data_IF_316822761665
#
_entry.id   IF_316822761665
#
_cell.length_a   1.000
_cell.length_b   1.000
_cell.length_c   1.000
_cell.angle_alpha   90.00
_cell.angle_beta   90.00
_cell.angle_gamma   90.00
#
_symmetry.space_group_name_H-M   'P 1'
#
loop_
_entity.id
_entity.type
_entity.pdbx_description
1 polymer ?
#
# COMPACT_ATOMS: atom_id res chain seq x y z
N UNK A 1 1.25 -1.39 7.32
CA UNK A 1 2.28 -2.27 7.68
C UNK A 1 3.51 -1.46 7.61
N UNK A 2 4.01 -2.07 8.54
CA UNK A 2 5.61 -1.35 8.52
C UNK A 2 6.68 -2.81 8.84
N UNK A 3 7.86 -2.68 8.89
CA UNK A 3 8.46 -3.53 9.40
C UNK A 3 8.62 -3.35 10.82
N UNK A 4 9.01 -4.84 11.66
CA UNK A 4 9.15 -5.38 13.06
C UNK A 4 10.17 -5.81 12.68
N UNK A 5 11.26 -5.55 13.77
CA UNK A 5 12.63 -5.94 13.70
C UNK A 5 12.93 -6.85 14.72
N UNK A 6 13.00 -8.24 15.30
CA UNK A 6 13.45 -8.89 16.18
C UNK A 6 14.74 -9.76 15.62
N UNK A 7 15.89 -10.11 16.40
CA UNK A 7 16.67 -10.92 16.50
C UNK A 7 16.53 -12.38 16.56
N UNK A 8 17.12 -13.29 15.24
CA UNK A 8 17.08 -14.53 15.54
C UNK A 8 18.08 -14.99 16.80
N UNK A 9 17.46 -16.05 17.38
CA UNK A 9 18.33 -16.25 19.04
C UNK A 9 19.84 -17.33 18.61
N UNK A 10 19.80 -18.11 17.60
CA UNK A 10 21.36 -18.77 16.96
C UNK A 10 22.41 -17.98 16.88
N UNK A 11 21.72 -17.54 15.65
CA UNK A 11 22.81 -16.71 14.79
C UNK A 11 22.70 -14.97 14.79
N UNK A 12 21.57 -14.13 16.15
CA UNK A 12 21.66 -12.67 16.04
C UNK A 12 21.83 -11.66 14.43
N UNK A 13 21.08 -12.60 13.42
CA UNK A 13 20.61 -12.07 12.64
C UNK A 13 19.23 -11.39 12.85
N UNK A 14 18.96 -10.15 11.98
CA UNK A 14 17.80 -9.40 12.17
C UNK A 14 16.87 -10.22 11.08
N UNK A 15 15.73 -10.25 11.65
CA UNK A 15 14.18 -10.76 11.35
C UNK A 15 13.20 -9.81 11.31
N UNK A 16 13.44 -9.29 9.68
CA UNK A 16 12.08 -8.11 9.67
C UNK A 16 10.68 -9.18 9.17
N UNK A 17 9.50 -8.93 9.76
CA UNK A 17 8.33 -9.05 9.84
C UNK A 17 7.53 -7.84 9.56
N UNK A 18 6.25 -8.04 9.06
CA UNK A 18 5.35 -7.28 8.65
C UNK A 18 4.62 -6.86 10.04
N UNK A 19 4.64 -5.71 10.91
CA UNK A 19 3.74 -5.52 11.75
C UNK A 19 2.42 -4.13 11.27
N UNK A 20 1.43 -4.32 11.91
CA UNK A 20 0.24 -3.45 11.83
C UNK A 20 0.45 -2.24 12.63
N UNK A 21 0.89 -0.77 11.34
CA UNK A 21 1.12 0.30 11.88
C UNK A 21 0.08 0.78 12.83
N UNK A 22 -0.68 1.27 11.93
CA UNK A 22 -1.85 1.51 12.65
C UNK A 22 -3.28 1.69 11.11
N UNK A 23 -4.46 1.71 12.17
CA UNK A 23 -5.46 1.49 11.36
C UNK A 23 -6.44 2.39 11.30
N UNK A 24 -6.88 3.26 10.12
CA UNK A 24 -7.22 4.79 9.65
C UNK A 24 -8.32 4.35 8.66
N UNK A 25 -9.22 5.63 8.48
CA UNK A 25 -10.28 5.61 7.80
C UNK A 25 -9.35 6.43 6.77
N UNK A 26 -9.35 6.03 5.09
CA UNK A 26 -9.57 6.69 4.16
C UNK A 26 -10.38 6.47 2.94
N UNK A 27 -10.12 7.54 1.94
CA UNK A 27 -11.22 7.64 0.70
C UNK A 27 -9.97 6.78 -0.02
N UNK A 28 -11.08 5.40 -0.78
CA UNK A 28 -9.88 4.46 -1.48
C UNK A 28 -10.92 4.89 -3.18
N UNK A 29 -10.01 5.52 -4.19
CA UNK A 29 -10.99 5.67 -5.59
C UNK A 29 -9.98 4.39 -6.49
N UNK A 30 -10.44 3.19 -6.75
CA UNK A 30 -9.81 2.40 -7.88
C UNK A 30 -9.55 3.00 -8.77
N UNK A 31 -8.42 3.30 -10.11
CA UNK A 31 -7.97 3.89 -10.78
C UNK A 31 -8.04 2.92 -11.90
N UNK A 32 -9.76 2.91 -13.03
CA UNK A 32 -9.91 2.51 -14.13
C UNK A 32 -8.78 2.37 -15.24
N UNK A 33 -7.96 1.69 -15.73
CA UNK A 33 -7.04 1.61 -16.78
C UNK A 33 -7.76 2.57 -17.78
N UNK A 34 -7.45 3.26 -18.61
CA UNK A 34 -7.45 3.68 -19.49
C UNK A 34 -7.36 3.17 -20.88
N UNK A 35 -8.67 3.11 -21.72
CA UNK A 35 -8.57 1.94 -22.68
C UNK A 35 -7.88 2.64 -24.40
N UNK A 36 -6.64 3.90 -23.99
CA UNK A 36 -6.45 3.62 -25.32
C UNK A 36 -4.41 3.41 -24.50
N UNK A 37 -4.33 2.59 -24.81
CA UNK A 37 -2.66 1.97 -24.90
C UNK A 37 -2.59 0.44 -24.81
N UNK A 38 -2.70 -0.29 -24.82
CA UNK A 38 -3.27 -1.58 -24.56
C UNK A 38 -2.80 -2.73 -25.94
N UNK A 39 -2.20 -2.72 -26.70
CA UNK A 39 -1.71 -3.04 -27.89
C UNK A 39 -0.25 -3.38 -27.45
N UNK A 40 -0.04 -3.94 -26.70
CA UNK A 40 1.28 -4.80 -27.10
C UNK A 40 1.70 -5.90 -25.55
N UNK A 41 1.64 -7.13 -25.94
CA UNK A 41 2.12 -7.93 -25.20
C UNK A 41 2.16 -8.48 -23.98
N UNK A 42 1.50 -9.88 -23.70
CA UNK A 42 1.80 -10.98 -23.10
C UNK A 42 1.72 -10.60 -21.35
N UNK A 43 0.92 -11.46 -20.62
CA UNK A 43 0.62 -11.47 -18.73
C UNK A 43 -0.09 -9.89 -18.42
N UNK A 44 -0.67 -9.41 -18.89
CA UNK A 44 -1.78 -8.81 -18.08
C UNK A 44 -2.29 -8.94 -16.45
N UNK A 45 -1.01 -9.03 -16.32
CA UNK A 45 -1.15 -9.07 -14.71
C UNK A 45 -2.02 -7.71 -14.50
N UNK A 46 -3.36 -7.82 -14.03
CA UNK A 46 -4.06 -6.74 -13.58
C UNK A 46 -3.86 -5.88 -13.08
N UNK A 47 -3.20 -5.03 -12.89
CA UNK A 47 -2.43 -4.23 -11.73
C UNK A 47 -3.77 -3.42 -11.47
N UNK A 48 -4.30 -3.45 -10.23
CA UNK A 48 -5.64 -2.26 -9.53
C UNK A 48 -4.87 -1.64 -9.35
N UNK A 49 -4.58 -0.66 -9.77
CA UNK A 49 -3.79 0.76 -9.45
C UNK A 49 -5.10 1.53 -8.52
N UNK A 50 -4.77 2.11 -7.21
CA UNK A 50 -5.79 2.94 -6.53
C UNK A 50 -5.47 3.84 -6.27
N UNK A 51 -5.90 5.20 -5.69
CA UNK A 51 -5.74 6.21 -4.95
C UNK A 51 -6.46 6.34 -3.84
N UNK A 52 -5.07 6.43 -2.47
CA UNK A 52 -5.59 6.03 -1.31
C UNK A 52 -5.62 7.85 -0.94
N UNK A 53 -6.85 8.26 -0.45
CA UNK A 53 -6.86 9.51 0.73
C UNK A 53 -7.21 9.66 2.21
N UNK A 54 -5.94 10.17 2.85
CA UNK A 54 -5.91 10.09 4.43
C UNK A 54 -6.07 11.40 5.01
N UNK A 55 -6.04 11.21 6.47
CA UNK A 55 -5.41 12.68 7.20
C UNK A 55 -3.95 13.09 7.14
N UNK A 56 -3.32 13.52 7.22
CA UNK A 56 -1.83 14.18 7.24
C UNK A 56 -1.07 13.01 8.06
N UNK A 57 -0.03 12.39 7.57
CA UNK A 57 0.41 11.54 8.30
C UNK A 57 2.24 11.97 7.87
N UNK A 58 3.32 12.09 8.52
CA UNK A 58 4.74 11.95 8.61
C UNK A 58 5.05 10.26 8.64
N UNK A 59 4.41 9.54 8.92
CA UNK A 59 4.99 8.31 9.52
C UNK A 59 4.81 7.04 8.54
N UNK A 60 4.35 7.73 7.12
CA UNK A 60 4.49 6.93 6.25
C UNK A 60 5.42 6.62 5.25
N UNK A 61 5.97 5.28 5.09
CA UNK A 61 7.08 5.49 4.11
C UNK A 61 6.58 4.91 2.82
N UNK A 62 7.08 5.02 1.36
CA UNK A 62 6.94 4.18 0.20
C UNK A 62 7.11 2.96 0.00
N UNK A 63 8.23 2.37 1.57
CA UNK A 63 8.61 0.89 1.41
C UNK A 63 7.38 0.34 2.30
N UNK A 64 6.61 0.78 2.71
CA UNK A 64 5.67 0.45 3.56
C UNK A 64 4.41 -0.42 2.59
N UNK A 65 3.36 -1.32 2.97
CA UNK A 65 2.34 -1.65 2.48
C UNK A 65 0.93 -1.61 3.49
N UNK A 66 0.12 -1.50 2.55
CA UNK A 66 -1.25 -1.01 2.79
C UNK A 66 -2.20 -2.22 2.80
N UNK A 67 -3.28 -2.30 4.58
CA UNK A 67 -4.24 -3.28 3.79
C UNK A 67 -5.14 -2.40 3.71
N UNK A 68 -6.17 -2.88 3.19
CA UNK A 68 -7.47 -2.30 2.82
C UNK A 68 -8.31 -2.90 3.77
N UNK A 69 -9.18 -2.19 4.13
CA UNK A 69 -10.30 -3.11 5.44
C UNK A 69 -11.47 -2.62 4.89
N UNK A 70 -12.64 -3.50 5.01
CA UNK A 70 -13.82 -3.17 4.82
C UNK A 70 -14.25 -2.11 6.32
N UNK A 71 -15.35 -1.78 6.07
CA UNK A 71 -16.53 -0.75 6.89
C UNK A 71 -16.18 -1.73 8.78
N UNK A 72 -16.44 -2.89 8.21
CA UNK A 72 -16.37 -4.34 9.03
C UNK A 72 -15.28 -4.76 9.63
N UNK A 73 -14.19 -4.26 9.14
CA UNK A 73 -13.06 -4.46 9.41
C UNK A 73 -12.47 -5.64 9.09
N UNK A 74 -12.94 -6.25 7.96
CA UNK A 74 -12.36 -7.60 7.41
C UNK A 74 -11.45 -6.69 6.34
N UNK A 75 -10.38 -7.95 6.26
CA UNK A 75 -9.27 -7.42 5.08
C UNK A 75 -9.95 -7.52 3.92
N UNK A 76 -10.10 -6.81 2.59
CA UNK A 76 -10.36 -6.78 1.61
C UNK A 76 -8.94 -7.30 0.85
N UNK A 77 -8.26 -6.72 0.64
CA UNK A 77 -6.58 -6.94 -0.21
C UNK A 77 -5.48 -6.19 0.70
N UNK A 78 -4.43 -7.08 -0.13
CA UNK A 78 -3.00 -6.22 0.43
C UNK A 78 -2.76 -5.43 -0.88
N UNK A 79 -1.80 -4.14 -0.40
CA UNK A 79 -1.59 -3.24 -1.50
C UNK A 79 0.35 -2.98 -1.22
N UNK A 80 1.08 -2.98 -2.10
CA UNK A 80 2.04 -2.45 -2.31
C UNK A 80 1.91 -0.40 -2.52
N UNK A 81 2.68 0.38 -2.03
CA UNK A 81 2.84 1.55 -2.49
C UNK A 81 3.62 1.98 -3.76
N UNK A 82 3.34 2.41 -4.59
CA UNK A 82 3.78 2.58 -5.58
C UNK A 82 4.25 3.97 -6.14
N UNK A 83 3.18 4.99 -5.25
CA UNK A 83 3.96 6.41 -5.60
C UNK A 83 2.96 7.31 -3.98
N UNK A 84 4.52 8.26 -3.39
CA UNK A 84 3.71 8.92 -2.29
C UNK A 84 4.28 8.38 -1.17
N UNK A 85 4.77 8.94 0.02
CA UNK A 85 3.12 9.93 0.09
C UNK A 85 3.63 11.39 -0.53
N UNK A 86 1.86 11.77 -1.00
CA UNK A 86 2.17 12.92 -1.58
C UNK A 86 1.40 14.05 -0.11
N UNK A 87 2.22 15.23 -0.10
CA UNK A 87 1.27 16.31 0.89
C UNK A 87 0.03 16.75 0.06
N UNK A 88 -1.41 16.56 0.57
CA UNK A 88 -2.45 17.19 -0.08
C UNK A 88 -2.53 18.66 0.61
N UNK A 89 -2.25 19.92 0.08
CA UNK A 89 -3.07 21.29 0.52
C UNK A 89 -1.55 21.68 1.47
N UNK A 90 -2.22 22.55 2.79
CA UNK A 90 -0.70 22.80 3.62
C UNK A 90 -1.00 21.83 5.03
N UNK A 91 -0.54 20.47 4.99
CA UNK A 91 -0.91 19.40 5.54
C UNK A 91 -2.24 18.99 5.69
N UNK A 92 -3.23 18.77 5.08
CA UNK A 92 -4.40 18.72 5.22
C UNK A 92 -4.92 17.47 4.70
N UNK A 93 -3.98 16.42 4.23
CA UNK A 93 -4.20 15.41 3.61
C UNK A 93 -2.72 14.73 3.53
N UNK A 94 -2.94 13.05 2.97
CA UNK A 94 -1.66 12.64 2.24
C UNK A 94 -2.53 11.93 1.05
N UNK A 95 -1.80 11.88 -0.18
CA UNK A 95 -2.34 11.23 -1.24
C UNK A 95 -1.17 10.15 -1.51
N UNK A 96 -1.89 8.45 -1.59
CA UNK A 96 -1.22 7.51 -2.19
C UNK A 96 -1.18 6.81 -2.97
N UNK A 97 -0.83 6.45 -4.53
CA UNK A 97 -0.74 5.53 -5.29
C UNK A 97 -0.55 3.82 -4.91
N UNK A 98 -1.27 3.38 -4.79
CA UNK A 98 -0.99 1.36 -4.75
C UNK A 98 -1.40 0.63 -5.72
N UNK A 99 -0.82 -0.46 -5.71
CA UNK A 99 -1.32 -1.67 -6.33
C UNK A 99 -1.64 -2.39 -5.67
N UNK A 100 -2.74 -3.38 -5.94
CA UNK A 100 -2.70 -4.94 -5.43
C UNK A 100 -1.46 -5.52 -5.57
N UNK A 101 -0.93 -5.88 -4.29
CA UNK A 101 0.39 -7.03 -3.86
C UNK A 101 -0.23 -8.03 -4.67
N UNK A 102 0.48 -8.80 -5.01
CA UNK A 102 0.60 -10.13 -5.48
C UNK A 102 2.28 -10.95 -4.88
N UNK A 103 1.84 -11.69 -4.12
CA UNK A 103 2.97 -12.38 -3.54
C UNK A 103 3.41 -13.45 -4.55
N UNK A 104 4.38 -13.14 -5.74
CA UNK A 104 4.79 -14.05 -6.47
C UNK A 104 5.11 -15.54 -5.84
N UNK A 105 4.44 -16.52 -6.37
CA UNK A 105 4.82 -17.81 -6.08
C UNK A 105 5.65 -18.31 -7.49
#
# INVERSE_FOLDING_TARGET
MGYVVTRDPDYNTEIKTWGVLDTVWASVLDVLPSRSETVQNAVEIVERPSKVRMRYRTDITPDMRLVIVGADGAPDRECEIVAGPAEIGRREGVELLVKSFRSSG
#
